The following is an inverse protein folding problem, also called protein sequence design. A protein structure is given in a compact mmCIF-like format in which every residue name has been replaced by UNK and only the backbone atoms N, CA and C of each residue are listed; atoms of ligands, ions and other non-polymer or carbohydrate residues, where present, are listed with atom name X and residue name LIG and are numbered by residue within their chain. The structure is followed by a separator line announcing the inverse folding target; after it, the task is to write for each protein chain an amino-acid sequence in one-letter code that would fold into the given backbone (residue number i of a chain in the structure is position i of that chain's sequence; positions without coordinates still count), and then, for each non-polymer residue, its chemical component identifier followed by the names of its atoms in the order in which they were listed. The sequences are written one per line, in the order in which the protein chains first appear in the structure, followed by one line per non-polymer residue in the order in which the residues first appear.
data_IF_280141482295
#
_entry.id   IF_280141482295
#
_cell.length_a   1.000
_cell.length_b   1.000
_cell.length_c   1.000
_cell.angle_alpha   90.00
_cell.angle_beta   90.00
_cell.angle_gamma   90.00
#
_symmetry.space_group_name_H-M   'P 1'
#
loop_
_entity.id
_entity.type
_entity.pdbx_description
1 polymer ?
#
# COMPACT_ATOMS: atom_id res chain seq x y z
N UNK A 1 5.49 -3.18 -25.15
CA UNK A 1 6.55 -3.87 -24.11
C UNK A 1 5.29 -5.35 -23.31
N UNK A 2 4.56 -6.44 -23.90
CA UNK A 2 4.26 -7.30 -22.65
C UNK A 2 4.97 -7.81 -21.70
N UNK A 3 4.75 -7.20 -20.48
CA UNK A 3 5.45 -8.06 -19.38
C UNK A 3 4.73 -9.24 -19.34
N UNK A 4 5.45 -10.48 -19.79
CA UNK A 4 4.73 -12.03 -19.13
C UNK A 4 3.90 -12.04 -17.55
N UNK A 5 3.27 -12.57 -17.63
CA UNK A 5 2.48 -12.78 -16.04
C UNK A 5 3.52 -13.34 -15.43
N UNK A 6 4.65 -13.90 -15.42
CA UNK A 6 5.49 -14.79 -14.55
C UNK A 6 6.04 -13.96 -14.38
N UNK A 7 6.97 -12.24 -14.58
CA UNK A 7 7.46 -11.76 -14.02
C UNK A 7 7.13 -11.06 -12.95
N UNK A 8 5.42 -10.33 -13.24
CA UNK A 8 4.55 -10.12 -12.30
C UNK A 8 4.38 -10.82 -10.99
N UNK A 9 4.46 -12.43 -11.08
CA UNK A 9 4.24 -13.05 -10.10
C UNK A 9 5.31 -13.38 -9.29
N UNK A 10 6.71 -13.47 -10.34
CA UNK A 10 7.94 -13.64 -9.46
C UNK A 10 8.28 -12.73 -9.01
N UNK A 11 7.90 -11.35 -8.71
CA UNK A 11 8.18 -9.96 -7.71
C UNK A 11 7.13 -10.11 -7.11
N UNK A 12 6.23 -10.25 -6.68
CA UNK A 12 4.79 -11.09 -6.02
C UNK A 12 6.03 -11.71 -4.73
N UNK A 13 6.60 -12.90 -5.41
CA UNK A 13 6.90 -13.82 -4.10
C UNK A 13 8.22 -13.93 -3.60
N UNK A 14 9.28 -12.64 -4.42
CA UNK A 14 10.70 -11.71 -3.57
C UNK A 14 9.98 -10.76 -2.46
N UNK A 15 9.10 -10.04 -2.65
CA UNK A 15 8.72 -8.85 -1.88
C UNK A 15 7.98 -10.00 -0.76
N UNK A 16 6.90 -10.77 -0.57
CA UNK A 16 7.10 -11.97 0.13
C UNK A 16 8.19 -12.52 1.14
N UNK A 17 8.83 -13.10 0.49
CA UNK A 17 10.40 -13.24 0.78
C UNK A 17 10.60 -12.06 1.88
N UNK A 18 11.05 -10.78 1.34
CA UNK A 18 11.55 -9.97 1.90
C UNK A 18 10.50 -9.65 3.18
N UNK A 19 9.17 -9.89 3.13
CA UNK A 19 8.29 -9.29 4.22
C UNK A 19 8.46 -10.47 5.29
N UNK A 20 8.74 -12.02 4.83
CA UNK A 20 9.03 -12.47 5.97
C UNK A 20 10.11 -12.72 6.50
N UNK A 21 11.32 -12.25 5.78
CA UNK A 21 12.61 -12.08 6.75
C UNK A 21 12.80 -10.89 7.77
N UNK A 22 12.07 -9.86 6.88
CA UNK A 22 11.89 -8.55 7.98
C UNK A 22 10.79 -8.99 9.49
N UNK A 23 10.00 -9.99 8.89
CA UNK A 23 9.13 -9.89 10.70
C UNK A 23 9.86 -11.08 11.26
N UNK A 24 10.95 -11.91 10.62
CA UNK A 24 11.70 -13.09 11.64
C UNK A 24 12.82 -12.00 12.25
N UNK A 25 13.82 -11.19 11.71
CA UNK A 25 14.09 -9.98 11.82
C UNK A 25 13.60 -8.85 13.27
N UNK A 26 12.23 -8.83 12.96
CA UNK A 26 11.37 -8.01 14.16
C UNK A 26 11.02 -9.04 15.06
N UNK A 27 11.03 -10.31 14.96
CA UNK A 27 10.56 -11.14 16.31
C UNK A 27 11.86 -11.46 16.92
N UNK A 28 13.19 -11.10 16.73
CA UNK A 28 14.59 -11.22 17.31
C UNK A 28 14.35 -10.41 17.81
N UNK A 29 14.32 -9.32 17.63
CA UNK A 29 14.96 -7.91 18.32
C UNK A 29 13.79 -7.67 19.04
N UNK A 30 12.28 -7.88 18.89
CA UNK A 30 11.77 -8.06 20.15
C UNK A 30 11.63 -8.67 21.19
N UNK A 31 12.34 -10.03 21.14
CA UNK A 31 12.71 -11.24 21.72
C UNK A 31 14.30 -10.37 22.65
N UNK A 32 15.08 -9.56 22.11
CA UNK A 32 16.57 -9.78 22.59
C UNK A 32 16.66 -8.03 23.08
N UNK A 33 15.51 -7.55 23.39
CA UNK A 33 15.86 -5.60 23.20
C UNK A 33 14.58 -5.91 24.65
N UNK A 34 15.47 -5.13 25.20
CA UNK A 34 14.52 -5.20 26.88
C UNK A 34 14.26 -3.99 26.89
N UNK A 35 14.67 -2.58 26.52
CA UNK A 35 14.12 -1.32 26.24
C UNK A 35 13.08 -1.44 25.81
N UNK A 36 11.91 -0.67 26.40
CA UNK A 36 10.77 -1.02 25.78
C UNK A 36 10.45 0.48 24.66
N UNK A 37 11.10 1.52 25.06
CA UNK A 37 10.83 2.88 24.33
C UNK A 37 11.85 2.54 23.04
N UNK A 38 12.42 2.13 23.02
CA UNK A 38 13.78 1.68 21.72
C UNK A 38 12.89 0.73 20.60
N UNK A 39 12.57 -0.23 21.53
CA UNK A 39 11.79 -1.46 20.71
C UNK A 39 10.53 -0.35 20.17
N UNK A 40 9.37 -0.12 20.99
CA UNK A 40 8.48 0.86 20.62
C UNK A 40 8.91 1.56 18.98
N UNK A 41 9.65 2.24 18.94
CA UNK A 41 10.31 2.91 18.03
C UNK A 41 10.64 2.34 16.70
N UNK A 42 11.61 1.09 17.13
CA UNK A 42 12.08 0.31 16.22
C UNK A 42 11.25 -0.37 15.25
N UNK A 43 9.98 -1.39 16.16
CA UNK A 43 8.65 -1.68 15.40
C UNK A 43 8.05 -0.48 14.70
N UNK A 44 7.69 0.48 15.28
CA UNK A 44 6.52 1.31 14.76
C UNK A 44 7.18 1.44 13.06
N UNK A 45 8.61 2.00 13.00
CA UNK A 45 9.34 2.11 11.94
C UNK A 45 9.22 0.59 10.84
N UNK A 46 9.06 -0.17 11.39
CA UNK A 46 9.52 -1.14 10.20
C UNK A 46 8.21 -1.67 10.04
N UNK A 47 6.94 -1.11 11.03
CA UNK A 47 5.90 -1.65 10.27
C UNK A 47 5.31 -0.42 9.43
N UNK A 48 5.65 0.62 9.45
CA UNK A 48 6.12 1.78 8.41
C UNK A 48 5.88 1.40 6.97
N UNK A 49 7.32 0.89 7.34
CA UNK A 49 8.22 0.45 5.40
C UNK A 49 7.58 -0.99 5.05
N UNK A 50 6.87 -1.66 6.20
CA UNK A 50 6.00 -3.16 5.41
C UNK A 50 4.77 -2.40 4.88
N UNK A 51 4.39 -1.50 5.35
CA UNK A 51 2.52 -1.24 4.89
C UNK A 51 3.27 -0.51 3.49
N UNK A 52 4.07 0.81 3.19
CA UNK A 52 4.48 1.21 2.45
C UNK A 52 4.89 -0.13 1.50
N UNK A 53 5.87 -0.99 1.53
CA UNK A 53 5.76 -2.44 0.50
C UNK A 53 5.10 -2.83 -0.04
N UNK A 54 3.79 -2.64 1.13
CA UNK A 54 2.59 -3.67 0.98
C UNK A 54 2.02 -2.85 -0.28
N UNK A 55 1.85 -1.25 -0.15
CA UNK A 55 0.84 -0.80 -0.52
C UNK A 55 1.40 -0.26 -2.08
N UNK A 56 2.71 -0.47 -2.01
CA UNK A 56 3.36 -0.54 -3.46
C UNK A 56 3.30 -1.58 -4.52
N UNK A 57 3.37 -2.73 -3.52
CA UNK A 57 3.86 -4.05 -4.50
C UNK A 57 2.58 -4.75 -4.64
N UNK A 58 1.76 -4.83 -3.67
CA UNK A 58 0.36 -6.02 -3.50
C UNK A 58 -0.56 -5.15 -3.81
N UNK A 59 -1.31 -4.13 -3.53
CA UNK A 59 -2.08 -3.01 -4.12
C UNK A 59 -1.62 -2.27 -5.01
N UNK A 60 -2.51 -2.66 -5.94
CA UNK A 60 -2.15 -1.77 -7.16
C UNK A 60 -2.81 -0.98 -7.42
N UNK A 61 -2.02 0.30 -6.39
CA UNK A 61 -2.91 1.84 -6.06
C UNK A 61 -2.54 2.49 -7.45
N UNK A 62 -2.00 2.26 -7.86
CA UNK A 62 -1.40 3.75 -9.46
C UNK A 62 -3.05 2.88 -10.14
N UNK A 63 -3.83 2.04 -10.30
CA UNK A 63 -4.68 1.33 -11.21
C UNK A 63 -6.26 1.98 -10.23
N UNK A 64 -5.89 1.75 -8.89
CA UNK A 64 -7.25 2.08 -8.05
C UNK A 64 -7.66 3.69 -7.87
N UNK A 65 -6.42 4.44 -8.03
CA UNK A 65 -6.37 5.97 -7.77
C UNK A 65 -6.70 6.77 -9.00
N UNK A 66 -6.75 5.83 -9.82
CA UNK A 66 -7.65 6.67 -11.38
C UNK A 66 -8.33 6.70 -10.84
N UNK A 67 -9.22 5.73 -10.71
CA UNK A 67 -11.05 5.67 -10.39
C UNK A 67 -11.61 6.49 -9.48
N UNK A 68 -10.83 5.99 -8.18
CA UNK A 68 -11.09 6.91 -6.84
C UNK A 68 -10.89 8.20 -7.03
N UNK A 69 -9.94 8.77 -7.89
CA UNK A 69 -10.36 10.44 -8.72
C UNK A 69 -11.22 10.96 -9.10
N UNK A 70 -11.47 10.10 -10.44
CA UNK A 70 -12.46 10.38 -11.18
C UNK A 70 -14.39 10.16 -10.41
N UNK A 71 -14.07 9.34 -9.39
CA UNK A 71 -15.34 9.01 -9.02
C UNK A 71 -15.51 10.15 -7.79
N UNK A 72 -14.67 10.94 -7.13
CA UNK A 72 -14.75 12.17 -6.11
C UNK A 72 -15.05 13.21 -7.19
N UNK A 73 -14.73 13.31 -8.28
CA UNK A 73 -14.96 14.79 -8.51
C UNK A 73 -16.13 14.52 -8.98
N UNK A 74 -16.40 13.67 -9.62
CA UNK A 74 -18.08 12.99 -9.96
C UNK A 74 -19.08 13.63 -8.68
N UNK A 75 -18.54 13.39 -7.60
CA UNK A 75 -19.66 13.73 -6.40
C UNK A 75 -19.47 14.97 -6.14
N UNK A 76 -18.18 15.49 -6.32
CA UNK A 76 -18.06 17.45 -5.95
C UNK A 76 -18.84 18.10 -7.38
N UNK A 77 -18.69 17.78 -8.12
CA UNK A 77 -19.79 18.48 -9.44
C UNK A 77 -20.99 17.50 -9.56
N UNK A 78 -21.73 17.47 -9.06
CA UNK A 78 -23.28 16.98 -9.14
C UNK A 78 -23.52 18.27 -8.37
N UNK A 79 -23.77 18.92 -9.65
CA UNK A 79 -24.16 20.19 -9.79
C UNK A 79 -26.36 20.01 -10.20
N UNK A 80 -26.71 20.15 -9.20
CA UNK A 80 -28.25 19.95 -9.69
C UNK A 80 -29.07 21.44 -10.17
N UNK A 81 -28.13 21.71 -10.88
CA UNK A 81 -28.44 22.75 -11.90
C UNK A 81 -28.28 22.92 -13.46
N UNK A 82 -27.27 21.77 -13.39
CA UNK A 82 -27.48 21.73 -15.44
C UNK A 82 -28.37 20.64 -16.04
N UNK A 83 -29.29 20.45 -15.36
CA UNK A 83 -30.75 19.87 -16.02
C UNK A 83 -31.63 20.96 -16.48
N UNK A 84 -31.33 22.14 -15.85
CA UNK A 84 -32.64 23.33 -15.89
C UNK A 84 -32.77 24.34 -17.40
N UNK A 85 -31.66 24.17 -18.73
CA UNK A 85 -31.78 24.64 -19.48
C UNK A 85 -32.44 24.06 -20.66
N UNK A 86 -33.21 23.20 -21.25
CA UNK A 86 -33.83 22.73 -21.99
C UNK A 86 -34.88 22.46 -21.72
N UNK A 87 -35.83 23.73 -21.90
CA UNK A 87 -37.77 23.78 -21.28
C UNK A 87 -37.95 24.77 -22.73
#
# INVERSE_FOLDING_TARGET
MHKTLQETLKTGWIVIGVLAVMTIAEFIVAVAVDDKTMLFALLLIVALLKAWLIIQYFMHFGQLWAHVAEVWDGILSNDPEADREED
#
